data_IF_102645432938
#
_entry.id   IF_102645432938
#
_cell.length_a   1.000
_cell.length_b   1.000
_cell.length_c   1.000
_cell.angle_alpha   90.00
_cell.angle_beta   90.00
_cell.angle_gamma   90.00
#
_symmetry.space_group_name_H-M   'P 1'
#
loop_
_entity.id
_entity.type
_entity.pdbx_description
1 polymer ?
#
# COMPACT_ATOMS: atom_id res chain seq x y z
N UNK A 1 11.55 -1.69 2.19
CA UNK A 1 10.26 -1.60 2.71
C UNK A 1 9.75 -2.46 1.48
N UNK A 2 8.53 -3.54 2.00
CA UNK A 2 7.76 -4.16 0.98
C UNK A 2 6.34 -4.55 1.88
N UNK A 3 5.13 -4.15 1.47
CA UNK A 3 3.88 -4.37 1.91
C UNK A 3 3.22 -5.91 0.86
N UNK A 4 2.76 -7.12 1.57
CA UNK A 4 2.01 -7.92 1.04
C UNK A 4 0.94 -8.22 1.21
N UNK A 5 -0.12 -8.85 0.03
CA UNK A 5 -1.38 -9.39 -0.13
C UNK A 5 -2.47 -8.16 0.48
N UNK A 6 -1.64 -6.87 0.08
CA UNK A 6 -2.54 -5.75 0.77
C UNK A 6 -3.71 -5.66 0.09
N UNK A 7 -4.98 -5.06 1.16
CA UNK A 7 -6.56 -5.32 1.27
C UNK A 7 -6.76 -4.79 1.96
N UNK A 8 -8.40 -3.75 1.71
CA UNK A 8 -8.53 -3.14 2.38
C UNK A 8 -9.29 -3.40 3.59
N UNK A 9 -9.31 -2.44 4.48
CA UNK A 9 -9.86 -2.69 5.92
C UNK A 9 -10.36 -1.41 6.06
N UNK A 10 -11.17 -1.66 7.74
CA UNK A 10 -11.79 -0.63 8.11
C UNK A 10 -10.78 -0.15 9.06
N UNK A 11 -10.27 0.38 10.12
CA UNK A 11 -9.54 1.03 11.43
C UNK A 11 -10.66 1.34 12.65
N UNK A 12 -10.55 0.93 13.36
CA UNK A 12 -11.70 1.49 14.46
C UNK A 12 -11.65 2.83 14.46
N UNK A 13 -10.23 3.33 14.50
CA UNK A 13 -10.25 5.22 14.87
C UNK A 13 -9.51 5.08 13.15
N UNK A 14 -10.16 6.54 12.44
CA UNK A 14 -10.59 6.86 11.45
C UNK A 14 -9.05 7.87 11.53
N UNK A 15 -7.95 7.44 11.59
CA UNK A 15 -6.54 9.07 11.69
C UNK A 15 -6.67 9.67 10.40
N UNK A 16 -7.05 9.57 9.28
CA UNK A 16 -6.87 10.28 7.85
C UNK A 16 -8.63 10.71 7.46
N UNK A 17 -9.32 10.51 8.52
CA UNK A 17 -10.51 10.59 8.08
C UNK A 17 -11.77 10.08 7.68
N UNK A 18 -13.17 10.83 7.56
CA UNK A 18 -13.97 9.04 6.98
C UNK A 18 -14.38 8.62 6.01
N UNK A 19 -13.81 9.18 5.06
CA UNK A 19 -13.70 8.98 3.06
C UNK A 19 -12.66 8.54 2.64
N UNK A 20 -11.81 7.57 3.61
CA UNK A 20 -10.73 7.58 3.21
C UNK A 20 -10.62 5.66 2.63
N UNK A 21 -10.19 5.09 2.11
CA UNK A 21 -9.64 3.97 1.64
C UNK A 21 -8.73 3.37 2.75
N UNK A 22 -8.66 2.61 3.66
CA UNK A 22 -7.79 2.17 4.29
C UNK A 22 -7.00 0.78 3.60
N UNK A 23 -5.24 0.68 3.65
CA UNK A 23 -4.96 -0.62 3.25
C UNK A 23 -3.76 -1.09 4.28
N UNK A 24 -4.32 -2.20 4.25
CA UNK A 24 -3.49 -3.19 5.03
C UNK A 24 -2.59 -4.44 4.57
N UNK A 25 -1.60 -4.65 4.90
CA UNK A 25 -0.92 -6.37 4.40
C UNK A 25 -1.04 -7.30 4.87
N UNK A 26 -1.01 -8.37 4.75
CA UNK A 26 -1.32 -9.55 5.93
C UNK A 26 -0.47 -9.76 7.02
N UNK A 27 0.54 -8.62 7.33
CA UNK A 27 1.14 -9.02 8.80
C UNK A 27 0.61 -7.44 9.59
N UNK A 28 -0.46 -7.00 9.36
CA UNK A 28 -1.13 -6.10 9.80
C UNK A 28 -0.36 -4.46 9.45
N UNK A 29 0.24 -4.53 8.68
CA UNK A 29 0.95 -2.95 8.29
C UNK A 29 0.05 -2.10 7.70
N UNK A 30 -0.30 -1.22 8.33
CA UNK A 30 -0.87 0.02 7.29
C UNK A 30 -0.01 0.54 6.52
N UNK A 31 -0.80 0.89 5.35
CA UNK A 31 0.20 1.39 4.19
C UNK A 31 0.38 2.93 4.54
N UNK A 32 -0.62 3.63 4.78
CA UNK A 32 0.11 4.90 5.04
C UNK A 32 1.11 5.46 5.92
N UNK A 33 0.93 4.57 7.35
CA UNK A 33 1.78 4.52 8.32
C UNK A 33 2.98 4.18 7.83
N UNK A 34 2.87 3.58 6.37
CA UNK A 34 4.51 2.65 6.00
C UNK A 34 4.81 3.86 4.75
N UNK A 35 4.25 4.61 4.52
CA UNK A 35 4.79 5.73 3.34
C UNK A 35 6.33 6.53 3.41
N UNK A 36 6.91 6.26 4.83
CA UNK A 36 8.26 6.96 5.02
C UNK A 36 8.98 5.71 5.18
N UNK A 37 8.67 4.96 4.92
CA UNK A 37 9.41 3.61 5.27
C UNK A 37 9.66 3.47 3.85
N UNK A 38 9.57 3.82 2.41
CA UNK A 38 10.17 3.76 1.35
C UNK A 38 11.00 3.84 0.70
N UNK A 39 12.00 4.08 1.33
CA UNK A 39 13.65 4.86 0.66
C UNK A 39 14.00 4.66 -0.65
N UNK A 40 13.81 3.94 -1.21
CA UNK A 40 14.30 3.75 -2.43
C UNK A 40 13.55 4.45 -3.96
N UNK A 41 14.16 5.08 -4.73
CA UNK A 41 13.73 5.69 -5.75
C UNK A 41 12.16 5.17 -6.56
N UNK A 42 12.55 4.25 -6.69
CA UNK A 42 11.33 3.83 -7.68
C UNK A 42 10.07 2.71 -6.66
N UNK A 43 9.21 3.06 -6.47
CA UNK A 43 8.46 2.00 -6.01
C UNK A 43 7.06 1.47 -7.06
N UNK A 44 6.71 -0.05 -6.58
CA UNK A 44 5.99 -0.67 -7.44
C UNK A 44 5.09 -1.74 -6.77
N UNK A 45 4.07 -1.81 -7.55
CA UNK A 45 2.80 -2.65 -7.67
C UNK A 45 3.05 -3.72 -8.36
N UNK A 46 2.97 -5.11 -7.97
CA UNK A 46 3.43 -6.65 -8.55
C UNK A 46 2.54 -7.21 -8.47
N UNK A 47 1.75 -7.81 -9.25
CA UNK A 47 0.55 -8.50 -9.26
C UNK A 47 1.43 -10.12 -8.02
N UNK A 48 0.39 -10.35 -7.18
CA UNK A 48 0.80 -11.27 -6.58
C UNK A 48 0.87 -12.78 -7.21
N UNK A 49 0.19 -13.36 -7.96
CA UNK A 49 0.85 -14.35 -8.81
C UNK A 49 1.55 -14.61 -10.00
N UNK A 50 1.11 -13.34 -11.29
CA UNK A 50 1.83 -13.32 -12.13
C UNK A 50 3.18 -12.61 -12.03
N UNK A 51 3.53 -11.91 -11.21
CA UNK A 51 4.77 -11.06 -10.85
C UNK A 51 4.38 -10.37 -11.76
N UNK A 52 3.81 -9.65 -12.78
CA UNK A 52 3.81 -8.46 -13.52
C UNK A 52 3.65 -7.10 -12.69
N UNK A 53 4.56 -6.28 -13.24
CA UNK A 53 4.57 -4.95 -12.98
C UNK A 53 3.36 -4.04 -13.72
N UNK A 54 2.17 -3.56 -12.61
CA UNK A 54 1.50 -3.34 -12.81
C UNK A 54 1.12 -1.72 -12.67
N UNK A 55 2.16 -0.70 -12.11
CA UNK A 55 2.53 0.48 -11.64
C UNK A 55 3.97 0.58 -11.22
N UNK A 56 4.24 1.87 -11.70
CA UNK A 56 5.86 2.33 -10.94
C UNK A 56 5.45 4.23 -11.28
N UNK A 57 6.08 4.00 -9.65
CA UNK A 57 5.91 5.51 -9.12
C UNK A 57 7.58 5.89 -8.69
N UNK A 58 7.87 7.00 -8.40
CA UNK A 58 8.44 7.86 -7.09
C UNK A 58 8.35 8.06 -6.26
N UNK A 59 6.99 8.39 -6.37
CA UNK A 59 5.95 8.85 -5.03
C UNK A 59 5.17 7.95 -4.65
N UNK A 60 4.94 7.15 -3.73
CA UNK A 60 4.36 5.95 -2.91
C UNK A 60 3.02 6.71 -2.80
N UNK A 61 2.55 7.61 -2.57
CA UNK A 61 1.07 7.73 -1.80
C UNK A 61 0.87 8.22 -3.79
N UNK A 62 1.19 8.25 -4.48
CA UNK A 62 0.49 7.72 -6.05
C UNK A 62 -0.22 6.41 -6.58
N UNK A 63 0.04 5.66 -6.20
CA UNK A 63 0.12 4.29 -6.02
C UNK A 63 -1.03 3.76 -5.46
N UNK A 64 -1.91 2.75 -6.37
CA UNK A 64 -3.40 2.91 -5.71
C UNK A 64 -3.13 1.10 -5.27
N UNK A 65 -2.56 0.43 -4.04
CA UNK A 65 -1.74 -0.51 -3.32
C UNK A 65 -2.88 -1.89 -3.48
N UNK A 66 -3.77 -1.85 -3.61
CA UNK A 66 -5.39 -2.72 -3.48
C UNK A 66 -4.96 -4.03 -4.46
N UNK A 67 -4.87 -5.17 -4.00
CA UNK A 67 -4.69 -6.21 -4.87
C UNK A 67 -3.10 -6.87 -5.11
N UNK A 68 -2.30 -6.37 -4.37
CA UNK A 68 -1.04 -6.10 -4.67
C UNK A 68 -0.32 -6.81 -3.61
#
# INVERSE_FOLDING_TARGET
>A
MQLRNVTRYYPEHMPFGENIQYFIDENGLDFYNSIDTFKLKYKLCIHPDTKVIHSVSEDISTLYPAGF
#
